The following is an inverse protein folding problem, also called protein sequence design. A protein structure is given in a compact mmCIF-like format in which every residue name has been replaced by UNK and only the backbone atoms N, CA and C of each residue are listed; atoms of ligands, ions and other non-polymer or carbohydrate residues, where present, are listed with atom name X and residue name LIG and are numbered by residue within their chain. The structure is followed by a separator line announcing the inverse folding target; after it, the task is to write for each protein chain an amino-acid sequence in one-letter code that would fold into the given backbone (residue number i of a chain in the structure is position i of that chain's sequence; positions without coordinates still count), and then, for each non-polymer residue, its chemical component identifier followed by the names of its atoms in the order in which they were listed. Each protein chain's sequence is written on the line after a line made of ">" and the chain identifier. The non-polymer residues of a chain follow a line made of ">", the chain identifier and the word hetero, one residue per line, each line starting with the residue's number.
data_IF_656786478755
#
_entry.id   IF_656786478755
#
_cell.length_a   1.000
_cell.length_b   1.000
_cell.length_c   1.000
_cell.angle_alpha   90.00
_cell.angle_beta   90.00
_cell.angle_gamma   90.00
#
_symmetry.space_group_name_H-M   'P 1'
#
loop_
_entity.id
_entity.type
_entity.pdbx_description
1 polymer ?
#
# COMPACT_ATOMS: atom_id res chain seq x y z
N UNK A 1 3.20 11.42 -26.01
CA UNK A 1 3.02 11.05 -25.05
C UNK A 1 4.42 11.55 -23.55
N UNK A 2 5.47 11.30 -24.17
CA UNK A 2 6.71 11.95 -23.40
C UNK A 2 6.72 13.26 -23.48
N UNK A 3 6.57 14.34 -24.31
CA UNK A 3 6.37 15.35 -23.61
C UNK A 3 5.59 15.99 -22.97
N UNK A 4 4.03 16.02 -22.76
CA UNK A 4 3.12 16.44 -21.97
C UNK A 4 3.87 15.57 -20.62
N UNK A 5 3.73 14.53 -19.91
CA UNK A 5 4.48 13.83 -18.89
C UNK A 5 5.85 15.16 -18.36
N UNK A 6 6.79 15.19 -19.30
CA UNK A 6 7.75 16.20 -19.03
C UNK A 6 7.56 17.88 -18.90
N UNK A 7 6.27 18.23 -18.94
CA UNK A 7 6.00 19.48 -19.35
C UNK A 7 4.97 19.52 -17.75
N UNK A 8 4.41 18.50 -17.21
CA UNK A 8 3.54 18.13 -16.17
C UNK A 8 4.06 18.06 -15.06
N UNK A 9 5.75 17.90 -15.01
CA UNK A 9 6.86 17.45 -14.51
C UNK A 9 7.38 19.05 -14.07
N UNK A 10 7.30 19.65 -15.15
CA UNK A 10 8.19 21.24 -15.02
C UNK A 10 7.24 21.89 -14.54
N UNK A 11 6.25 22.03 -14.42
CA UNK A 11 5.06 22.75 -13.75
C UNK A 11 4.78 22.42 -12.36
N UNK A 12 4.73 21.33 -11.71
CA UNK A 12 4.29 21.02 -10.66
C UNK A 12 5.93 21.67 -9.69
N UNK A 13 7.11 22.48 -10.18
CA UNK A 13 7.96 22.98 -9.03
C UNK A 13 8.98 22.07 -8.45
N UNK A 14 8.53 20.80 -8.69
CA UNK A 14 9.55 19.45 -8.36
C UNK A 14 10.52 19.19 -8.93
N UNK A 15 11.26 19.40 -9.42
CA UNK A 15 12.74 19.15 -10.48
C UNK A 15 13.17 17.88 -9.67
N UNK A 16 12.46 16.64 -8.66
CA UNK A 16 12.76 15.52 -8.51
C UNK A 16 11.85 14.51 -9.40
N UNK A 17 10.61 14.90 -9.89
CA UNK A 17 9.85 13.96 -10.61
C UNK A 17 10.34 13.78 -12.21
N UNK A 18 11.20 13.57 -12.10
CA UNK A 18 12.10 12.56 -12.82
C UNK A 18 11.33 11.33 -13.86
N UNK A 19 10.50 11.35 -14.93
CA UNK A 19 10.32 9.85 -15.32
C UNK A 19 11.82 9.12 -15.74
N UNK A 20 12.27 8.02 -15.61
CA UNK A 20 13.31 7.49 -15.53
C UNK A 20 12.78 6.19 -17.07
N UNK A 21 11.76 6.31 -16.97
CA UNK A 21 11.36 4.32 -17.77
C UNK A 21 9.52 4.69 -17.56
N UNK A 22 9.05 5.02 -18.78
CA UNK A 22 7.84 4.52 -19.06
C UNK A 22 7.22 3.03 -19.27
N UNK A 23 6.55 2.36 -18.34
CA UNK A 23 6.31 1.28 -18.25
C UNK A 23 5.17 0.37 -19.04
N UNK A 24 4.67 1.56 -19.89
CA UNK A 24 2.96 0.84 -19.72
C UNK A 24 1.59 1.27 -19.28
N UNK A 25 0.51 0.74 -19.95
CA UNK A 25 -0.68 0.67 -19.02
C UNK A 25 -0.62 1.65 -18.02
N UNK A 26 -0.38 3.25 -18.38
CA UNK A 26 -0.27 4.23 -17.03
C UNK A 26 0.15 4.13 -16.49
N UNK A 27 1.50 3.29 -16.31
CA UNK A 27 2.49 2.85 -14.90
C UNK A 27 4.07 4.28 -15.32
N UNK A 28 4.49 4.46 -14.67
CA UNK A 28 6.01 4.87 -14.86
C UNK A 28 6.65 4.99 -13.70
N UNK A 29 7.87 4.81 -14.15
CA UNK A 29 8.89 4.90 -12.63
C UNK A 29 9.76 6.28 -12.97
N UNK A 30 10.13 6.73 -11.86
CA UNK A 30 10.64 7.40 -11.54
C UNK A 30 11.62 7.40 -10.81
N UNK A 31 12.50 8.37 -11.38
CA UNK A 31 13.97 8.48 -10.26
C UNK A 31 13.94 8.79 -8.89
N UNK A 32 14.59 7.53 -8.35
CA UNK A 32 14.56 7.62 -6.79
C UNK A 32 16.03 7.80 -6.35
N UNK A 33 16.24 8.97 -5.26
CA UNK A 33 17.66 8.93 -4.71
C UNK A 33 17.68 7.66 -3.42
N UNK A 34 19.06 8.10 -3.00
CA UNK A 34 19.44 6.90 -2.29
C UNK A 34 18.71 7.22 -0.42
N UNK A 35 18.73 8.91 0.04
CA UNK A 35 17.86 8.84 0.86
C UNK A 35 16.59 8.73 0.90
N UNK A 36 16.06 8.61 -0.28
CA UNK A 36 14.18 7.99 -0.43
C UNK A 36 14.41 6.74 0.37
N UNK A 37 15.45 5.68 -0.89
CA UNK A 37 15.22 4.41 -0.37
C UNK A 37 15.75 3.53 1.07
N UNK A 38 16.99 4.88 1.48
CA UNK A 38 17.03 4.67 3.21
C UNK A 38 15.60 5.12 3.67
N UNK A 39 14.81 6.16 3.57
CA UNK A 39 13.75 6.25 4.26
C UNK A 39 12.84 5.54 4.42
N UNK A 40 12.89 4.88 3.15
CA UNK A 40 11.73 3.54 2.87
C UNK A 40 11.66 2.61 3.94
N UNK A 41 13.04 2.24 4.68
CA UNK A 41 13.26 1.30 5.09
C UNK A 41 12.72 1.53 6.78
N UNK A 42 12.37 3.07 7.06
CA UNK A 42 11.95 3.78 8.26
C UNK A 42 10.32 3.98 8.38
N UNK A 43 10.06 4.26 6.98
CA UNK A 43 8.41 4.78 6.62
C UNK A 43 7.39 3.39 7.85
N UNK A 44 8.13 2.01 7.66
CA UNK A 44 6.86 0.95 8.13
C UNK A 44 8.10 0.90 9.24
N UNK A 45 7.14 0.69 10.53
CA UNK A 45 7.38 0.61 11.76
C UNK A 45 7.01 -0.19 13.13
N UNK A 46 5.50 -0.23 12.60
CA UNK A 46 4.95 -1.30 12.89
C UNK A 46 3.57 -1.90 11.85
N UNK A 47 3.09 -2.82 12.06
CA UNK A 47 2.01 -3.71 11.41
C UNK A 47 1.03 -2.78 10.90
N UNK A 48 0.59 -2.02 11.94
CA UNK A 48 -0.11 -0.76 11.98
C UNK A 48 -0.15 0.38 10.47
N UNK A 49 1.20 0.27 10.31
CA UNK A 49 1.69 1.28 9.26
C UNK A 49 1.49 0.70 7.76
N UNK A 50 1.38 -0.62 7.89
CA UNK A 50 1.47 -1.55 6.36
C UNK A 50 -0.28 -1.28 6.34
N UNK A 51 -1.01 -1.44 7.30
CA UNK A 51 -2.06 -0.93 7.02
C UNK A 51 -2.89 -0.30 6.71
N UNK A 52 -2.26 1.39 7.06
CA UNK A 52 -2.51 2.74 6.94
C UNK A 52 -2.30 2.76 5.75
N UNK A 53 -0.88 2.49 4.99
CA UNK A 53 -0.32 2.66 3.45
C UNK A 53 -1.54 1.72 2.48
N UNK A 54 -1.71 0.57 2.72
CA UNK A 54 -2.65 -0.20 2.15
C UNK A 54 -3.90 0.33 1.57
N UNK A 55 -4.41 0.78 3.05
CA UNK A 55 -6.01 1.37 2.99
C UNK A 55 -5.69 3.21 1.73
N UNK A 56 -4.71 3.19 2.71
CA UNK A 56 -4.30 5.00 0.95
C UNK A 56 -4.34 4.74 0.17
N UNK A 57 -3.43 3.28 -0.27
CA UNK A 57 -3.47 2.62 -1.65
C UNK A 57 -4.87 2.39 -2.38
N UNK A 58 -6.00 1.98 -1.37
CA UNK A 58 -6.96 1.48 -1.89
C UNK A 58 -7.71 2.77 -2.57
N UNK A 59 -7.97 3.90 -1.70
CA UNK A 59 -8.69 4.98 -1.72
C UNK A 59 -7.96 5.92 -3.22
N UNK A 60 -6.81 5.81 -3.11
CA UNK A 60 -6.31 6.29 -4.21
C UNK A 60 -6.52 5.16 -5.59
N UNK A 61 -6.61 4.48 -5.67
CA UNK A 61 -7.28 3.16 -6.68
C UNK A 61 -9.20 3.40 -6.69
N UNK A 62 -9.38 4.32 -6.05
CA UNK A 62 -10.91 4.66 -6.55
C UNK A 62 -11.53 3.20 -5.79
N UNK A 63 -10.84 2.85 -4.42
CA UNK A 63 -11.97 1.73 -4.15
C UNK A 63 -12.96 2.36 -3.17
N UNK A 64 -14.07 1.91 -2.82
CA UNK A 64 -15.11 2.43 -2.05
C UNK A 64 -15.72 1.24 -0.92
N UNK A 65 -15.05 0.24 -1.35
CA UNK A 65 -14.68 -1.38 0.08
C UNK A 65 -13.25 -1.72 -0.09
N UNK A 66 -12.93 -1.99 1.18
CA UNK A 66 -12.14 -2.11 1.40
C UNK A 66 -11.86 -3.48 2.56
N UNK A 67 -11.47 -4.78 2.60
CA UNK A 67 -11.56 -5.72 3.45
C UNK A 67 -10.38 -6.59 3.90
N UNK A 68 -10.28 -6.31 5.08
CA UNK A 68 -8.99 -6.76 5.87
C UNK A 68 -8.76 -8.05 6.62
N UNK A 69 -8.76 -9.15 6.15
CA UNK A 69 -8.51 -10.32 6.66
C UNK A 69 -6.91 -10.33 7.89
N UNK A 70 -6.57 -10.99 8.99
CA UNK A 70 -5.33 -10.88 9.45
C UNK A 70 -5.83 -12.43 10.58
N UNK A 71 -4.49 -13.12 10.21
CA UNK A 71 -3.89 -14.09 11.01
C UNK A 71 -2.40 -13.73 12.08
N UNK A 72 -2.20 -14.66 13.20
CA UNK A 72 -1.44 -14.56 13.58
C UNK A 72 -0.92 -16.33 13.84
N UNK A 73 0.23 -16.79 13.11
CA UNK A 73 0.50 -18.50 13.32
C UNK A 73 2.09 -18.43 13.56
N UNK A 74 2.36 -19.30 14.49
CA UNK A 74 3.91 -19.56 14.94
C UNK A 74 5.03 -17.91 14.68
N UNK A 75 4.13 -16.74 15.00
CA UNK A 75 4.67 -15.62 15.06
C UNK A 75 4.80 -15.10 13.96
N UNK A 76 4.32 -15.53 13.00
CA UNK A 76 3.63 -14.70 11.51
C UNK A 76 2.49 -14.36 11.95
N UNK A 77 2.70 -12.83 11.35
CA UNK A 77 1.23 -11.81 10.98
C UNK A 77 1.29 -11.77 9.34
N UNK A 78 0.09 -12.36 9.28
CA UNK A 78 -0.40 -12.51 7.60
C UNK A 78 -1.67 -11.62 7.69
N UNK A 79 -1.62 -10.10 6.21
CA UNK A 79 -2.50 -9.92 6.18
C UNK A 79 -3.03 -9.87 5.04
N UNK A 80 -4.07 -10.01 4.41
CA UNK A 80 -4.55 -10.08 3.03
C UNK A 80 -6.06 -8.82 2.95
N UNK A 81 -5.24 -7.74 2.11
CA UNK A 81 -6.65 -6.97 1.83
C UNK A 81 -7.08 -7.07 0.59
N UNK A 82 -8.41 -7.15 0.40
CA UNK A 82 -9.14 -6.88 -0.74
C UNK A 82 -9.87 -5.93 -0.84
N UNK A 83 -9.75 -4.97 -1.84
CA UNK A 83 -10.16 -4.08 -2.22
C UNK A 83 -11.33 -3.88 -3.86
N UNK A 84 -12.28 -2.75 -4.12
CA UNK A 84 -12.46 -3.14 -5.43
C UNK A 84 -12.60 -1.85 -5.72
N UNK A 85 -11.09 -0.99 -5.86
CA UNK A 85 -10.50 -0.24 -6.75
C UNK A 85 -10.73 -0.79 -8.11
N UNK A 86 -9.80 0.16 -9.04
CA UNK A 86 -9.31 0.19 -10.38
C UNK A 86 -8.29 -1.30 -10.90
N UNK A 87 -7.58 -1.76 -9.47
CA UNK A 87 -6.49 -3.26 -9.99
C UNK A 87 -5.63 -2.84 -10.60
N UNK A 88 -4.97 -3.65 -10.56
CA UNK A 88 -3.58 -3.75 -11.34
C UNK A 88 -3.52 -4.41 -12.18
N UNK A 89 -3.04 -4.56 -13.50
CA UNK A 89 -2.85 -4.78 -14.63
C UNK A 89 -1.63 -6.22 -14.40
N UNK A 90 -1.68 -7.20 -15.44
CA UNK A 90 -0.81 -8.54 -14.77
C UNK A 90 0.51 -8.24 -14.76
N UNK A 91 0.80 -7.42 -15.62
CA UNK A 91 2.63 -7.40 -16.42
C UNK A 91 3.11 -6.41 -14.86
N UNK A 92 1.95 -5.64 -14.63
CA UNK A 92 2.62 -4.63 -13.58
C UNK A 92 2.73 -5.76 -12.10
N UNK A 93 1.69 -6.58 -11.52
CA UNK A 93 1.53 -6.92 -10.38
C UNK A 93 2.96 -7.06 -9.54
N UNK A 94 4.28 -7.34 -10.38
CA UNK A 94 5.16 -7.81 -9.45
C UNK A 94 6.09 -6.19 -9.55
N UNK A 95 5.87 -5.48 -10.70
CA UNK A 95 6.79 -4.27 -10.78
C UNK A 95 6.38 -2.72 -9.85
N UNK A 96 4.58 -3.08 -9.35
CA UNK A 96 4.22 -1.94 -8.42
C UNK A 96 4.87 -2.07 -6.89
N UNK A 97 5.58 -3.12 -6.98
CA UNK A 97 6.58 -3.18 -5.66
C UNK A 97 8.07 -2.66 -6.02
N UNK A 98 8.24 -2.35 -6.73
CA UNK A 98 9.77 -1.96 -7.05
C UNK A 98 8.74 -0.16 -6.97
N UNK A 99 10.46 0.35 -6.24
CA UNK A 99 10.79 1.93 -5.93
C UNK A 99 10.06 2.99 -6.84
N UNK A 100 9.19 3.86 -6.68
CA UNK A 100 8.77 5.06 -7.51
C UNK A 100 8.63 4.73 -8.51
N UNK A 101 7.56 3.51 -8.57
CA UNK A 101 6.71 2.91 -9.62
C UNK A 101 5.28 3.56 -9.31
N UNK A 102 4.41 4.32 -10.32
CA UNK A 102 3.28 4.90 -10.12
C UNK A 102 2.28 5.20 -11.64
N UNK A 103 1.01 4.75 -11.17
CA UNK A 103 -0.12 4.90 -12.17
C UNK A 103 -0.65 6.43 -11.85
N UNK A 104 -0.22 7.20 -10.90
CA UNK A 104 -0.77 8.69 -10.54
C UNK A 104 0.03 9.45 -10.80
N UNK A 105 0.75 9.90 -11.95
CA UNK A 105 1.30 11.22 -12.03
C UNK A 105 0.46 12.68 -12.44
N UNK A 106 -1.09 11.87 -12.50
CA UNK A 106 -1.75 12.80 -13.05
C UNK A 106 -2.85 13.36 -11.66
N UNK A 107 -2.57 12.56 -10.77
CA UNK A 107 -3.14 12.56 -9.53
C UNK A 107 -2.28 12.77 -7.66
N UNK A 108 -1.18 13.53 -8.15
CA UNK A 108 -0.47 14.23 -7.63
C UNK A 108 -1.23 15.21 -6.63
N UNK A 109 -2.60 15.03 -5.75
CA UNK A 109 -2.75 16.15 -4.54
C UNK A 109 -1.99 16.03 -3.72
N UNK A 110 -1.21 17.28 -3.37
CA UNK A 110 -0.89 17.43 -1.98
C UNK A 110 -1.85 17.65 -1.38
N UNK A 111 -1.82 16.57 -0.46
CA UNK A 111 -3.29 16.47 0.86
C UNK A 111 -2.91 17.32 2.54
N UNK A 112 -2.85 17.41 3.26
CA UNK A 112 -2.90 17.94 3.98
C UNK A 112 -1.81 17.43 5.13
N UNK A 113 -1.47 16.43 4.73
CA UNK A 113 -0.48 15.65 5.79
C UNK A 113 1.18 15.48 4.58
N UNK A 114 0.98 16.00 3.61
CA UNK A 114 2.20 16.17 2.30
C UNK A 114 1.76 15.47 1.19
N UNK A 115 2.74 15.44 0.07
CA UNK A 115 2.74 14.26 -1.06
C UNK A 115 2.65 13.41 -0.90
N UNK A 116 1.49 12.64 -1.12
CA UNK A 116 1.62 11.47 -1.35
C UNK A 116 1.48 10.73 -2.30
N UNK A 117 1.85 9.54 -2.65
CA UNK A 117 1.10 8.93 -4.15
C UNK A 117 3.06 8.80 -4.86
N UNK A 118 4.19 9.19 -4.07
CA UNK A 118 5.33 8.64 -4.86
C UNK A 118 6.01 7.29 -4.95
N UNK A 119 4.80 6.50 -5.29
CA UNK A 119 5.04 5.18 -5.75
C UNK A 119 6.40 4.42 -4.23
N UNK A 120 6.40 5.32 -3.31
CA UNK A 120 7.09 4.29 -2.36
C UNK A 120 6.56 3.47 -1.53
N UNK A 121 5.43 3.48 -1.11
CA UNK A 121 4.49 2.91 -0.01
C UNK A 121 4.51 1.45 -0.53
N UNK A 122 4.32 0.75 -1.32
CA UNK A 122 4.82 -0.50 -1.26
C UNK A 122 6.11 -0.87 -1.63
N UNK A 123 6.77 -0.01 -2.23
CA UNK A 123 8.15 -0.30 -1.84
C UNK A 123 8.82 -0.93 -0.57
N UNK A 124 8.43 0.25 0.07
CA UNK A 124 8.70 0.30 1.90
C UNK A 124 8.10 -1.30 2.85
N UNK A 125 6.86 -1.46 2.13
CA UNK A 125 5.99 -2.49 2.85
C UNK A 125 6.96 -3.68 2.41
N UNK A 126 7.33 -4.24 1.36
CA UNK A 126 8.15 -5.31 0.57
C UNK A 126 9.63 -4.90 0.87
N UNK A 127 10.47 -3.97 1.44
CA UNK A 127 11.17 -4.10 2.19
C UNK A 127 11.48 -4.41 3.53
N UNK A 128 10.08 -4.30 4.44
CA UNK A 128 10.36 -4.27 5.95
C UNK A 128 9.21 -5.79 6.39
N UNK A 129 8.97 -6.36 5.45
CA UNK A 129 8.25 -7.61 5.18
C UNK A 129 8.80 -8.95 4.75
N UNK A 130 8.54 -10.27 5.43
CA UNK A 130 8.84 -11.17 4.29
C UNK A 130 8.11 -11.65 3.22
N UNK A 131 6.77 -11.62 2.89
CA UNK A 131 6.22 -11.33 1.95
C UNK A 131 5.37 -10.28 1.80
N UNK A 132 5.49 -9.88 0.48
CA UNK A 132 4.61 -8.99 0.11
C UNK A 132 4.11 -9.22 -1.76
N UNK A 133 3.01 -9.72 -2.08
CA UNK A 133 2.57 -9.64 -3.53
C UNK A 133 1.03 -9.57 -3.65
N UNK A 134 0.82 -9.32 -4.91
CA UNK A 134 -0.34 -9.28 -5.50
C UNK A 134 -1.28 -10.81 -5.56
N UNK A 135 -2.04 -11.15 -4.78
CA UNK A 135 -2.46 -12.40 -4.73
C UNK A 135 -3.73 -12.95 -6.24
N UNK A 136 -4.28 -11.48 -6.42
CA UNK A 136 -4.82 -11.79 -7.42
C UNK A 136 -5.67 -10.24 -7.79
N UNK A 137 -5.14 -9.48 -9.18
CA UNK A 137 -5.65 -8.42 -9.60
C UNK A 137 -6.21 -8.45 -10.90
N UNK A 138 -6.67 -7.42 -11.84
CA UNK A 138 -7.51 -6.96 -13.01
C UNK A 138 -7.63 -5.54 -12.95
N UNK A 139 -7.85 -5.23 -14.32
CA UNK A 139 -7.86 -3.79 -14.51
C UNK A 139 -9.40 -3.38 -14.25
N UNK A 140 -10.20 -2.86 -13.62
CA UNK A 140 -11.17 -2.29 -13.18
C UNK A 140 -12.06 -3.90 -12.21
N UNK A 141 -11.44 -4.63 -11.85
CA UNK A 141 -11.45 -5.84 -10.98
C UNK A 141 -11.18 -5.59 -9.29
N UNK A 142 -10.53 -4.78 -8.88
CA UNK A 142 -10.11 -4.67 -7.42
C UNK A 142 -8.81 -5.27 -7.29
N UNK A 143 -8.17 -5.50 -6.09
CA UNK A 143 -6.83 -6.08 -5.87
C UNK A 143 -7.36 -6.90 -4.71
N UNK A 144 -6.42 -7.82 -4.72
CA UNK A 144 -5.83 -8.84 -3.54
C UNK A 144 -4.86 -8.53 -3.14
N UNK A 145 -4.45 -8.31 -2.08
CA UNK A 145 -2.88 -8.52 -1.38
C UNK A 145 -2.68 -9.40 -0.44
N UNK A 146 -1.33 -9.58 -0.41
CA UNK A 146 -1.32 -10.73 0.65
C UNK A 146 0.30 -10.05 1.41
N UNK A 147 0.11 -10.12 2.38
CA UNK A 147 1.24 -9.40 3.54
C UNK A 147 1.93 -10.45 4.54
N UNK A 148 3.07 -10.92 4.78
CA UNK A 148 3.46 -11.59 5.98
C UNK A 148 4.63 -11.30 6.28
N UNK A 149 4.57 -10.78 7.74
CA UNK A 149 5.64 -10.67 8.36
C UNK A 149 6.20 -11.14 9.89
N UNK A 150 7.04 -11.70 10.40
CA UNK A 150 7.55 -12.02 11.22
C UNK A 150 7.30 -11.29 12.38
N UNK A 151 7.20 -11.62 13.70
CA UNK A 151 6.96 -10.98 14.93
C UNK A 151 8.31 -9.71 15.41
N UNK A 152 9.14 -10.88 15.09
CA UNK A 152 10.54 -10.28 15.77
C UNK A 152 11.11 -9.49 14.31
N UNK A 153 10.80 -9.23 13.24
CA UNK A 153 11.28 -8.21 12.10
C UNK A 153 10.00 -6.81 12.50
N UNK A 154 8.90 -6.71 12.72
CA UNK A 154 8.10 -5.71 12.90
C UNK A 154 7.33 -5.88 13.95
N UNK A 155 7.32 -5.09 14.98
CA UNK A 155 6.24 -5.07 15.91
C UNK A 155 4.62 -4.63 15.61
N UNK A 156 3.74 -4.89 16.79
CA UNK A 156 2.72 -4.66 16.85
C UNK A 156 2.24 -4.13 17.70
N UNK A 157 1.96 -2.53 17.67
CA UNK A 157 1.34 -1.28 18.78
C UNK A 157 0.89 -2.35 20.07
N UNK A 158 2.01 -2.11 21.08
CA UNK A 158 1.50 -2.95 22.20
C UNK A 158 -0.14 -2.14 22.70
N UNK A 159 -0.29 -1.19 22.52
CA UNK A 159 -1.11 -0.16 22.90
C UNK A 159 -2.54 -0.30 22.74
N UNK A 160 -2.19 -0.70 21.39
CA UNK A 160 -3.83 -0.59 20.28
C UNK A 160 -4.17 -2.18 20.32
N UNK A 161 -3.85 -2.99 21.30
CA UNK A 161 -4.03 -4.53 21.62
C UNK A 161 -5.22 -5.22 21.27
N UNK A 162 -5.85 -4.25 21.17
CA UNK A 162 -7.39 -4.97 20.43
C UNK A 162 -7.35 -4.86 19.25
N UNK A 163 -6.90 -6.16 18.65
CA UNK A 163 -7.93 -6.61 17.55
C UNK A 163 -9.46 -6.89 17.38
N UNK A 164 -9.81 -6.57 16.93
CA UNK A 164 -11.82 -6.96 17.36
C UNK A 164 -11.70 -8.27 17.57
N UNK A 165 -11.86 -8.85 18.99
CA UNK A 165 -12.46 -9.87 19.08
C UNK A 165 -14.06 -10.49 19.26
N UNK A 166 -14.66 -10.93 18.33
CA UNK A 166 -16.16 -11.84 17.91
C UNK A 166 -15.95 -12.69 18.81
N UNK A 167 -17.24 -12.46 19.49
CA UNK A 167 -18.12 -13.29 20.40
C UNK A 167 -19.01 -13.64 19.81
N UNK A 168 -19.91 -14.62 20.19
CA UNK A 168 -21.17 -14.78 20.32
C UNK A 168 -22.20 -14.18 21.30
N UNK A 169 -23.21 -13.66 21.03
CA UNK A 169 -24.37 -13.48 22.00
C UNK A 169 -25.20 -14.20 22.17
N UNK A 170 -26.00 -14.04 23.08
CA UNK A 170 -27.37 -14.90 23.77
C UNK A 170 -27.62 -15.17 22.01
N UNK A 171 -27.84 -15.09 21.60
CA UNK A 171 -29.07 -14.68 20.53
C UNK A 171 -28.08 -15.59 19.42
N UNK A 172 -26.84 -15.85 19.79
CA UNK A 172 -25.56 -16.79 17.96
C UNK A 172 -25.19 -15.42 17.32
N UNK A 173 -25.43 -14.56 17.93
CA UNK A 173 -24.72 -13.19 16.73
C UNK A 173 -23.63 -12.90 17.35
N UNK A 174 -22.60 -13.01 16.24
CA UNK A 174 -21.51 -12.19 16.22
C UNK A 174 -21.25 -10.91 16.77
N UNK A 175 -20.68 -10.37 17.72
CA UNK A 175 -20.67 -9.05 18.38
C UNK A 175 -19.24 -9.10 18.95
N UNK A 176 -18.70 -7.44 18.69
CA UNK A 176 -17.48 -7.41 18.86
C UNK A 176 -17.51 -7.09 20.45
N UNK A 177 -16.76 -7.70 21.24
CA UNK A 177 -16.74 -7.90 22.62
C UNK A 177 -15.32 -7.05 22.64
N UNK A 178 -14.09 -7.01 22.43
CA UNK A 178 -12.92 -6.00 22.41
C UNK A 178 -12.60 -5.32 21.37
N UNK A 179 -12.17 -4.60 21.13
CA UNK A 179 -11.60 -3.84 19.83
C UNK A 179 -11.56 -1.97 19.77
N UNK A 180 -10.68 -1.47 19.11
CA UNK A 180 -10.62 0.04 19.16
C UNK A 180 -12.12 0.51 19.07
N UNK A 181 -12.71 1.15 20.04
CA UNK A 181 -13.67 1.62 19.42
C UNK A 181 -13.85 3.48 18.61
#
# INVERSE_FOLDING_TARGET
>A
ANELISFIASMSGEGNLRVEENLGEGYVRLRVSEAERRQAKHDIQHVEDIVIEMLRNARDAGADKVYLATTKEDGVRTLVFLDNGSGVPQDMQERIFDARVTSKLESMKMDRWGVHGRGMALFSIKQNTDEARVVTSGVDLGSAFKVSVAADRLSERADQSSWPQAVKDEDGRYVCARGPH
#
